data_IF_412235687492
#
_entry.id   IF_412235687492
#
_cell.length_a   1.000
_cell.length_b   1.000
_cell.length_c   1.000
_cell.angle_alpha   90.00
_cell.angle_beta   90.00
_cell.angle_gamma   90.00
#
_symmetry.space_group_name_H-M   'P 1'
#
loop_
_entity.id
_entity.type
_entity.pdbx_description
1 polymer ?
#
# COMPACT_ATOMS: atom_id res chain seq x y z
N UNK A 1 -0.13 19.26 17.88
CA UNK A 1 -1.12 18.78 18.42
C UNK A 1 -0.79 17.27 18.14
N UNK A 2 -0.26 16.77 19.44
CA UNK A 2 -0.15 15.58 19.14
C UNK A 2 -0.89 14.27 18.69
N UNK A 3 -1.21 13.61 17.49
CA UNK A 3 -2.29 12.49 17.90
C UNK A 3 -1.45 11.12 17.73
N UNK A 4 -1.90 10.75 18.61
CA UNK A 4 -1.65 9.13 18.86
C UNK A 4 -2.26 8.35 18.22
N UNK A 5 -1.62 7.88 17.40
CA UNK A 5 -2.11 6.39 16.66
C UNK A 5 -1.99 5.36 17.00
N UNK A 6 -3.31 4.92 17.70
CA UNK A 6 -3.10 3.47 18.33
C UNK A 6 -4.02 2.68 18.01
N UNK A 7 -3.31 1.89 16.75
CA UNK A 7 -3.93 1.29 15.45
C UNK A 7 -3.60 -0.66 16.41
N UNK A 8 -4.75 -1.15 16.08
CA UNK A 8 -4.10 -2.56 16.59
C UNK A 8 -3.70 -3.44 15.59
N UNK A 9 -4.01 -2.98 14.17
CA UNK A 9 -3.75 -3.73 12.74
C UNK A 9 -2.42 -4.07 12.95
N UNK A 10 -2.49 -4.96 12.12
CA UNK A 10 -0.93 -5.63 11.44
C UNK A 10 -1.21 -5.69 10.47
N UNK A 11 0.17 -5.43 9.62
CA UNK A 11 0.10 -6.20 7.98
C UNK A 11 0.80 -7.46 8.46
N UNK A 12 0.08 -8.36 7.43
CA UNK A 12 0.16 -9.54 7.34
C UNK A 12 0.64 -10.43 6.14
N UNK A 13 0.51 -9.29 5.24
CA UNK A 13 0.67 -9.66 4.24
C UNK A 13 2.28 -9.35 3.59
N UNK A 14 2.51 -9.65 2.23
CA UNK A 14 4.15 -9.35 2.04
C UNK A 14 4.65 -8.06 1.93
N UNK A 15 5.25 -7.61 2.39
CA UNK A 15 5.77 -6.08 2.84
C UNK A 15 5.96 -5.57 1.46
N UNK A 16 6.64 -6.07 0.57
CA UNK A 16 6.20 -5.76 -1.30
C UNK A 16 5.57 -5.67 -1.78
N UNK A 17 3.87 -5.75 -1.03
CA UNK A 17 2.92 -6.04 -1.44
C UNK A 17 2.17 -4.47 -0.88
N UNK A 18 2.51 -3.85 0.46
CA UNK A 18 2.67 -2.99 0.75
C UNK A 18 3.05 -1.75 0.01
N UNK A 19 4.46 -1.92 -0.58
CA UNK A 19 5.03 -1.01 -1.35
C UNK A 19 4.49 -1.14 -2.27
N UNK A 20 4.17 -1.56 -3.37
CA UNK A 20 3.02 -1.64 -4.51
C UNK A 20 2.01 -1.07 -4.09
N UNK A 21 1.18 -1.16 -3.02
CA UNK A 21 -0.18 0.05 -2.53
C UNK A 21 0.47 0.90 -2.29
N UNK A 22 1.41 1.39 -1.54
CA UNK A 22 2.08 2.97 -1.34
C UNK A 22 2.38 3.25 -2.63
N UNK A 23 3.03 3.09 -3.38
CA UNK A 23 3.25 3.72 -4.57
C UNK A 23 2.19 4.12 -5.45
N UNK A 24 1.36 3.09 -5.62
CA UNK A 24 -0.22 3.47 -6.26
C UNK A 24 -0.65 4.59 -5.51
N UNK A 25 -0.80 4.78 -4.42
CA UNK A 25 -1.49 5.94 -3.57
C UNK A 25 -0.91 7.16 -3.83
N UNK A 26 0.92 7.08 -4.06
CA UNK A 26 0.90 8.50 -4.06
C UNK A 26 0.99 8.81 -5.85
N UNK A 27 1.29 8.07 -6.20
CA UNK A 27 1.04 8.48 -7.84
C UNK A 27 -0.53 8.81 -8.17
N UNK A 28 -1.53 8.30 -7.51
CA UNK A 28 -2.42 8.33 -7.81
C UNK A 28 -3.07 9.82 -7.41
N UNK A 29 -2.45 10.28 -6.28
CA UNK A 29 -2.33 11.99 -6.03
C UNK A 29 -3.57 11.71 -5.16
N UNK A 30 -4.24 10.65 -4.32
CA UNK A 30 -5.23 10.31 -3.37
C UNK A 30 -5.34 11.46 -2.13
N UNK A 31 -3.93 11.59 -2.12
CA UNK A 31 -3.37 12.16 -0.39
C UNK A 31 -3.01 13.90 -0.93
N UNK A 32 -4.00 14.77 -0.29
CA UNK A 32 -3.13 16.18 -0.03
C UNK A 32 -3.35 16.51 -1.11
N UNK A 33 -3.83 16.74 -2.39
CA UNK A 33 -3.85 16.67 -3.79
C UNK A 33 -2.84 16.30 -4.44
N UNK A 34 -2.01 15.63 -4.09
CA UNK A 34 -1.17 15.06 -4.84
C UNK A 34 0.04 16.02 -3.84
N UNK A 35 0.09 16.39 -3.11
CA UNK A 35 1.39 17.23 -1.86
C UNK A 35 2.16 16.17 -1.51
N UNK A 36 1.40 14.76 -0.54
CA UNK A 36 1.97 14.12 0.21
C UNK A 36 3.44 13.70 -0.71
N UNK A 37 4.56 13.62 0.35
CA UNK A 37 5.66 12.87 0.07
C UNK A 37 5.62 11.43 0.31
N UNK A 38 6.09 10.65 -0.28
CA UNK A 38 5.89 9.35 -0.62
C UNK A 38 6.59 8.41 1.06
N UNK A 39 7.73 9.60 1.70
CA UNK A 39 8.41 8.93 2.93
C UNK A 39 7.08 9.38 3.86
N UNK A 40 6.34 10.37 4.09
CA UNK A 40 5.04 10.69 4.52
C UNK A 40 3.99 9.43 4.78
N UNK A 41 3.72 9.15 3.18
CA UNK A 41 2.58 8.18 3.53
C UNK A 41 3.11 6.88 4.13
N UNK A 42 4.74 6.76 3.78
CA UNK A 42 5.21 5.12 4.25
C UNK A 42 5.16 5.12 5.53
N UNK A 43 5.49 6.47 6.48
CA UNK A 43 5.44 6.60 7.66
C UNK A 43 4.28 6.50 8.63
N UNK A 44 3.19 6.60 7.93
CA UNK A 44 1.67 6.39 8.37
C UNK A 44 1.43 5.09 8.07
N UNK A 45 2.05 4.39 6.89
CA UNK A 45 1.13 3.58 6.96
C UNK A 45 2.41 2.45 7.97
N UNK A 46 3.13 2.40 8.21
CA UNK A 46 4.25 1.50 8.84
C UNK A 46 3.45 2.06 10.55
N UNK A 47 3.68 3.16 11.07
CA UNK A 47 2.61 3.31 12.23
C UNK A 47 1.11 2.51 12.26
N UNK A 48 0.64 2.85 11.27
CA UNK A 48 -0.84 2.42 10.86
C UNK A 48 -0.93 0.46 11.20
N UNK A 49 0.13 0.25 10.97
CA UNK A 49 0.31 -1.17 10.71
C UNK A 49 0.92 -2.33 11.41
N UNK A 50 1.72 -1.28 11.96
CA UNK A 50 3.01 -1.60 12.85
C UNK A 50 4.34 -2.95 12.38
N UNK A 51 4.39 -2.02 11.07
CA UNK A 51 5.41 -3.05 10.26
C UNK A 51 6.64 -1.79 9.67
N UNK A 52 7.95 -2.47 9.82
CA UNK A 52 8.64 -1.51 9.57
C UNK A 52 9.25 -1.82 8.13
N UNK A 53 9.10 -0.93 6.55
CA UNK A 53 9.55 -1.50 5.54
C UNK A 53 10.76 -0.60 5.23
N UNK A 54 11.52 -0.76 6.17
CA UNK A 54 12.90 -0.08 5.71
C UNK A 54 13.24 1.00 5.67
N UNK A 55 14.86 1.39 5.29
CA UNK A 55 15.12 2.74 4.86
C UNK A 55 15.13 2.96 2.98
N UNK A 56 15.20 1.98 2.78
CA UNK A 56 14.88 1.72 0.82
C UNK A 56 13.69 1.13 0.56
N UNK A 57 12.63 1.90 0.15
CA UNK A 57 11.49 1.47 -0.25
C UNK A 57 11.77 1.48 -2.08
N UNK A 58 12.54 2.30 -2.30
CA UNK A 58 13.01 2.51 -3.50
C UNK A 58 13.73 1.07 -4.21
N UNK A 59 14.20 0.69 -3.80
CA UNK A 59 14.57 -0.66 -4.28
C UNK A 59 13.71 -1.52 -4.44
N UNK A 60 12.81 -1.48 -3.51
CA UNK A 60 11.54 -2.60 -3.54
C UNK A 60 10.53 -2.38 -4.86
N UNK A 61 10.70 -0.96 -4.79
CA UNK A 61 10.27 -0.59 -5.90
C UNK A 61 10.68 -0.70 -7.51
N UNK A 62 11.66 -0.56 -7.52
CA UNK A 62 12.77 -0.99 -8.89
C UNK A 62 12.85 -2.77 -8.87
N UNK A 63 12.04 -3.48 -8.00
CA UNK A 63 12.18 -4.96 -8.11
C UNK A 63 11.19 -4.93 -8.74
N UNK A 64 9.91 -4.18 -7.98
CA UNK A 64 8.44 -4.44 -8.88
C UNK A 64 8.18 -4.43 -9.98
N UNK A 65 9.21 -3.12 -10.63
CA UNK A 65 9.25 -2.20 -11.85
C UNK A 65 10.03 -3.36 -13.23
N UNK A 66 10.96 -4.13 -11.92
CA UNK A 66 11.85 -5.05 -13.38
C UNK A 66 10.82 -6.38 -13.39
N UNK A 67 10.02 -6.81 -12.86
CA UNK A 67 9.31 -8.12 -13.40
C UNK A 67 8.74 -7.87 -14.41
N UNK A 68 8.89 -9.33 -14.97
CA UNK A 68 8.29 -9.52 -16.49
C UNK A 68 6.68 -9.72 -17.04
N UNK A 69 6.34 -10.32 -15.62
CA UNK A 69 5.02 -10.16 -15.65
C UNK A 69 4.52 -9.70 -14.04
N UNK A 70 3.10 -9.18 -13.93
CA UNK A 70 2.69 -9.13 -12.23
C UNK A 70 2.57 -7.63 -12.10
N UNK A 71 3.94 -6.47 -12.88
CA UNK A 71 3.90 -5.54 -11.75
C UNK A 71 2.90 -4.99 -11.03
N UNK A 72 1.59 -5.60 -11.26
CA UNK A 72 0.37 -4.86 -10.09
C UNK A 72 -0.34 -6.36 -9.23
N UNK A 73 0.77 -7.12 -9.45
CA UNK A 73 -0.11 -8.24 -8.64
C UNK A 73 -0.96 -8.11 -7.47
N UNK A 74 -0.64 -7.21 -6.79
CA UNK A 74 -1.02 -7.44 -5.05
C UNK A 74 -2.47 -6.10 -5.84
N UNK A 75 -2.36 -5.15 -6.66
CA UNK A 75 -3.02 -4.53 -6.98
C UNK A 75 -4.92 -5.00 -7.80
N UNK A 76 -4.20 -5.94 -8.55
CA UNK A 76 -5.17 -6.77 -8.95
C UNK A 76 -5.50 -7.95 -8.19
N UNK A 77 -5.01 -8.31 -7.85
CA UNK A 77 -6.13 -9.46 -6.11
C UNK A 77 -6.85 -8.52 -5.34
N UNK A 78 -6.19 -7.05 -4.75
CA UNK A 78 -6.59 -6.40 -4.33
C UNK A 78 -8.92 -5.77 -4.81
N UNK A 79 -8.61 -5.66 -6.32
CA UNK A 79 -9.84 -5.64 -7.54
C UNK A 79 -10.48 -6.54 -7.52
N UNK A 80 -9.88 -7.71 -7.62
CA UNK A 80 -10.97 -9.33 -7.33
C UNK A 80 -11.37 -9.82 -6.43
N UNK A 81 -11.04 -9.11 -5.05
CA UNK A 81 -11.57 -9.36 -3.66
C UNK A 81 -12.56 -8.51 -3.69
N UNK A 82 -12.76 -7.48 -4.11
CA UNK A 82 -13.74 -6.54 -4.07
C UNK A 82 -14.60 -6.84 -4.96
N UNK A 83 -14.62 -7.13 -5.85
CA UNK A 83 -15.59 -7.70 -7.22
C UNK A 83 -16.19 -9.40 -6.79
N UNK A 84 -15.44 -9.98 -5.98
CA UNK A 84 -15.79 -11.02 -5.54
C UNK A 84 -17.13 -10.51 -4.35
N UNK A 85 -16.28 -10.04 -3.39
CA UNK A 85 -17.56 -9.45 -2.45
C UNK A 85 -19.08 -8.71 -2.87
N UNK A 86 -18.76 -8.06 -4.05
CA UNK A 86 -20.14 -7.15 -4.60
C UNK A 86 -20.83 -8.49 -5.73
N UNK A 87 -20.28 -9.25 -5.94
CA UNK A 87 -20.67 -10.31 -6.74
C UNK A 87 -21.45 -11.19 -5.72
N UNK A 88 -21.06 -11.54 -4.53
CA UNK A 88 -21.35 -11.66 -3.38
C UNK A 88 -22.85 -11.86 -2.46
N UNK A 89 -22.83 -9.98 -2.56
CA UNK A 89 -23.96 -9.35 -2.08
C UNK A 89 -25.22 -9.33 -3.43
N UNK A 90 -24.59 -9.40 -4.35
CA UNK A 90 -25.93 -9.50 -5.49
C UNK A 90 -26.82 -10.96 -5.83
N UNK A 91 -26.15 -11.67 -5.42
CA UNK A 91 -27.14 -12.87 -5.35
C UNK A 91 -27.78 -13.22 -3.85
#
# INVERSE_FOLDING_TARGET
MNIQFNSNLHWTAKKVDLIELIYALHESKVFDNGQADIKEITHVFEKAFQIDLGDNITRSFIDIKNRKTGQTRFLNQLQAALETKIENDLN
#
